data_IF_908355722044
#
_entry.id   IF_908355722044
#
_cell.length_a   1.000
_cell.length_b   1.000
_cell.length_c   1.000
_cell.angle_alpha   90.00
_cell.angle_beta   90.00
_cell.angle_gamma   90.00
#
_symmetry.space_group_name_H-M   'P 1'
#
loop_
_entity.id
_entity.type
_entity.pdbx_description
1 polymer ?
#
# COMPACT_ATOMS: atom_id res chain seq x y z
N UNK A 1 -50.13 56.53 -15.41
CA UNK A 1 -50.25 55.48 -14.95
C UNK A 1 -49.98 54.05 -16.00
N UNK A 2 -48.60 53.29 -15.40
CA UNK A 2 -47.78 52.76 -16.81
C UNK A 2 -49.16 51.53 -16.35
N UNK A 3 -49.08 50.60 -17.87
CA UNK A 3 -50.28 49.73 -18.31
C UNK A 3 -49.71 48.60 -17.20
N UNK A 4 -50.46 47.81 -16.67
CA UNK A 4 -49.87 46.98 -16.04
C UNK A 4 -49.85 45.51 -17.44
N UNK A 5 -49.78 45.81 -18.25
CA UNK A 5 -49.25 44.93 -19.59
C UNK A 5 -47.70 44.96 -19.15
N UNK A 6 -47.07 46.27 -19.38
CA UNK A 6 -45.98 46.49 -19.60
C UNK A 6 -45.21 46.00 -18.38
N UNK A 7 -45.55 46.43 -17.00
CA UNK A 7 -45.36 45.76 -16.07
C UNK A 7 -44.97 44.45 -15.54
N UNK A 8 -46.04 43.69 -15.82
CA UNK A 8 -45.87 42.10 -15.88
C UNK A 8 -45.07 41.42 -17.49
N UNK A 9 -44.42 42.37 -18.08
CA UNK A 9 -43.76 42.05 -19.64
C UNK A 9 -41.96 42.06 -18.74
N UNK A 10 -41.87 43.90 -17.61
CA UNK A 10 -40.88 43.57 -17.51
C UNK A 10 -40.30 42.58 -16.55
N UNK A 11 -41.21 42.38 -15.28
CA UNK A 11 -40.90 41.02 -14.18
C UNK A 11 -40.61 39.72 -14.94
N UNK A 12 -41.51 39.26 -16.00
CA UNK A 12 -41.29 37.79 -17.23
C UNK A 12 -39.11 38.35 -17.12
N UNK A 13 -39.17 39.30 -18.16
CA UNK A 13 -37.95 39.59 -18.65
C UNK A 13 -36.61 39.63 -17.41
N UNK A 14 -37.15 40.23 -16.49
CA UNK A 14 -36.35 40.03 -15.42
C UNK A 14 -35.94 38.63 -14.73
N UNK A 15 -37.33 37.78 -14.53
CA UNK A 15 -37.13 36.75 -14.09
C UNK A 15 -36.12 35.92 -14.97
N UNK A 16 -36.21 35.60 -16.73
CA UNK A 16 -35.59 35.03 -17.79
C UNK A 16 -34.36 35.34 -17.60
N UNK A 17 -34.07 36.55 -17.18
CA UNK A 17 -32.67 36.94 -17.51
C UNK A 17 -31.66 36.18 -16.26
N UNK A 18 -32.56 36.07 -14.90
CA UNK A 18 -31.75 35.86 -14.06
C UNK A 18 -32.03 34.12 -13.76
N UNK A 19 -32.63 33.45 -14.59
CA UNK A 19 -32.29 31.86 -14.80
C UNK A 19 -31.34 31.77 -15.77
N UNK A 20 -31.01 32.41 -16.91
CA UNK A 20 -30.11 32.36 -17.83
C UNK A 20 -28.36 32.77 -17.16
N UNK A 21 -28.55 33.60 -16.35
CA UNK A 21 -27.72 33.80 -15.35
C UNK A 21 -27.10 33.32 -14.64
N UNK A 22 -28.45 32.07 -13.61
CA UNK A 22 -27.94 31.37 -12.64
C UNK A 22 -27.31 30.15 -13.33
N UNK A 23 -27.72 29.56 -14.55
CA UNK A 23 -27.43 28.34 -15.39
C UNK A 23 -25.72 28.65 -15.64
N UNK A 24 -25.40 29.79 -16.34
CA UNK A 24 -24.53 30.76 -16.98
C UNK A 24 -23.38 29.90 -15.48
N UNK A 25 -23.73 30.55 -14.35
CA UNK A 25 -23.08 30.27 -12.89
C UNK A 25 -22.34 29.05 -12.71
N UNK A 26 -23.09 27.53 -13.72
CA UNK A 26 -23.11 26.17 -13.26
C UNK A 26 -24.53 25.67 -12.58
N UNK A 27 -25.20 26.30 -11.97
CA UNK A 27 -26.38 25.35 -11.82
C UNK A 27 -27.51 24.76 -12.62
N UNK A 28 -28.08 23.47 -11.78
CA UNK A 28 -28.40 22.64 -13.11
C UNK A 28 -29.86 23.12 -13.52
N UNK A 29 -30.64 22.98 -14.97
CA UNK A 29 -32.06 23.64 -15.52
C UNK A 29 -32.95 23.11 -14.40
N UNK A 30 -32.68 21.62 -13.90
CA UNK A 30 -33.93 21.05 -13.19
C UNK A 30 -33.78 22.13 -11.76
N UNK A 31 -32.17 21.95 -10.73
CA UNK A 31 -32.50 22.80 -9.69
C UNK A 31 -33.37 24.37 -9.58
N UNK A 32 -32.82 25.04 -10.88
CA UNK A 32 -33.43 26.47 -11.27
C UNK A 32 -34.86 26.05 -12.00
N UNK A 33 -35.61 24.99 -12.61
CA UNK A 33 -36.79 25.30 -12.94
C UNK A 33 -37.76 24.43 -11.33
N UNK A 34 -37.22 23.73 -10.33
CA UNK A 34 -37.95 23.64 -9.09
C UNK A 34 -38.14 25.09 -8.34
N UNK A 35 -37.31 25.64 -8.32
CA UNK A 35 -37.27 26.91 -7.45
C UNK A 35 -38.57 27.60 -8.30
N UNK A 36 -38.36 28.03 -9.90
CA UNK A 36 -39.28 28.88 -10.56
C UNK A 36 -40.46 28.41 -10.53
N UNK A 37 -41.06 26.94 -10.03
CA UNK A 37 -42.02 26.34 -10.21
C UNK A 37 -42.65 25.90 -11.71
N UNK A 38 -41.15 25.75 -12.64
CA UNK A 38 -41.48 25.42 -14.01
C UNK A 38 -40.68 24.20 -14.59
N UNK A 39 -40.61 23.51 -15.63
CA UNK A 39 -40.21 22.33 -15.95
C UNK A 39 -38.75 22.82 -16.56
N UNK A 40 -37.72 21.77 -16.51
CA UNK A 40 -36.30 21.60 -17.03
C UNK A 40 -36.26 22.13 -18.44
N UNK A 41 -37.37 20.99 -19.15
CA UNK A 41 -37.66 22.09 -20.44
C UNK A 41 -37.62 23.05 -20.58
N UNK A 42 -38.51 23.88 -20.00
CA UNK A 42 -38.78 25.47 -19.99
C UNK A 42 -37.82 26.08 -19.93
N UNK A 43 -36.85 26.17 -18.63
CA UNK A 43 -35.94 26.50 -18.16
C UNK A 43 -35.00 26.82 -19.90
N UNK A 44 -34.90 25.64 -20.10
CA UNK A 44 -33.73 25.38 -21.58
C UNK A 44 -34.27 26.20 -22.68
N UNK A 45 -35.35 26.02 -22.66
CA UNK A 45 -36.19 27.77 -24.09
C UNK A 45 -35.83 29.01 -23.70
N UNK A 46 -35.98 29.09 -22.36
CA UNK A 46 -35.17 30.57 -22.07
C UNK A 46 -34.12 30.86 -22.38
N UNK A 47 -33.21 30.17 -21.60
CA UNK A 47 -31.96 29.86 -21.45
C UNK A 47 -31.41 30.07 -23.23
N UNK A 48 -32.02 29.10 -24.19
CA UNK A 48 -31.92 29.51 -25.39
C UNK A 48 -31.98 30.58 -26.22
N UNK A 49 -33.41 31.22 -25.56
CA UNK A 49 -33.98 32.03 -26.35
C UNK A 49 -33.15 33.82 -25.75
N UNK A 50 -32.54 33.58 -24.85
CA UNK A 50 -31.83 34.57 -24.27
C UNK A 50 -30.07 34.70 -24.40
N UNK A 51 -29.59 33.15 -25.50
CA UNK A 51 -28.29 33.23 -26.06
C UNK A 51 -27.33 32.79 -24.81
N UNK A 52 -28.02 32.19 -23.61
CA UNK A 52 -27.05 31.85 -22.30
C UNK A 52 -26.08 30.48 -22.56
N UNK A 53 -25.30 30.88 -21.65
CA UNK A 53 -23.64 29.72 -22.00
C UNK A 53 -24.36 28.37 -22.07
N UNK A 54 -23.84 27.73 -23.28
CA UNK A 54 -23.80 26.03 -23.80
C UNK A 54 -23.83 25.01 -22.57
N UNK A 55 -24.21 24.14 -22.70
CA UNK A 55 -24.03 22.81 -21.56
C UNK A 55 -22.64 22.80 -21.23
N UNK A 56 -21.66 22.63 -22.41
CA UNK A 56 -20.10 23.03 -21.82
C UNK A 56 -19.72 23.93 -20.57
N UNK A 57 -19.67 25.40 -21.04
CA UNK A 57 -19.32 26.38 -20.27
C UNK A 57 -20.39 25.90 -18.96
N UNK A 58 -21.06 25.70 -18.59
CA UNK A 58 -22.08 26.08 -17.39
C UNK A 58 -21.79 24.17 -16.66
N UNK A 59 -21.55 23.13 -17.70
CA UNK A 59 -20.28 21.86 -16.85
C UNK A 59 -19.49 22.66 -16.18
N UNK A 60 -18.41 23.35 -16.85
CA UNK A 60 -17.08 23.76 -16.69
C UNK A 60 -16.84 24.34 -15.41
N UNK A 61 -18.40 25.54 -15.31
CA UNK A 61 -18.15 26.26 -14.12
C UNK A 61 -18.90 25.47 -13.22
N UNK A 62 -19.65 24.77 -12.95
CA UNK A 62 -19.79 23.56 -11.94
C UNK A 62 -18.78 23.02 -11.65
N UNK A 63 -17.82 22.64 -12.33
CA UNK A 63 -16.91 21.85 -11.75
C UNK A 63 -15.37 22.79 -11.18
N UNK A 64 -15.51 24.09 -11.68
CA UNK A 64 -14.99 25.25 -10.92
C UNK A 64 -15.39 25.20 -9.71
N UNK A 65 -17.08 25.33 -9.17
CA UNK A 65 -17.17 25.41 -8.23
C UNK A 65 -17.23 24.42 -7.13
N UNK A 66 -17.10 23.23 -7.58
CA UNK A 66 -16.99 21.69 -6.59
C UNK A 66 -15.69 22.06 -6.46
N UNK A 67 -14.46 22.14 -7.35
CA UNK A 67 -13.32 22.09 -6.80
C UNK A 67 -13.31 23.50 -5.68
N UNK A 68 -13.30 24.65 -5.71
CA UNK A 68 -13.30 25.54 -4.88
C UNK A 68 -14.22 25.11 -3.72
N UNK A 69 -14.95 24.68 -3.81
CA UNK A 69 -16.21 24.13 -2.66
C UNK A 69 -15.28 22.91 -1.78
N UNK A 70 -14.86 22.11 -2.48
CA UNK A 70 -13.70 21.04 -2.16
C UNK A 70 -12.69 21.68 -1.16
N UNK A 71 -11.73 22.67 -2.10
CA UNK A 71 -10.74 23.22 -1.42
C UNK A 71 -11.38 24.09 -0.21
N UNK A 72 -12.33 24.73 -0.18
CA UNK A 72 -12.75 25.51 1.11
C UNK A 72 -12.66 24.54 2.75
N UNK A 73 -13.80 22.92 2.00
CA UNK A 73 -14.12 22.01 3.31
C UNK A 73 -12.35 21.57 3.16
N UNK A 74 -11.88 21.51 2.61
CA UNK A 74 -10.24 21.02 3.53
C UNK A 74 -9.12 22.08 3.55
N UNK A 75 -9.86 23.01 3.45
CA UNK A 75 -8.98 24.19 4.10
C UNK A 75 -9.66 24.08 6.14
N UNK A 76 -11.26 24.06 6.52
CA UNK A 76 -11.52 24.32 7.04
C UNK A 76 -11.58 22.94 8.14
N UNK A 77 -11.08 22.05 7.91
CA UNK A 77 -10.68 20.67 7.64
C UNK A 77 -9.05 20.89 8.61
N UNK A 78 -7.98 21.62 7.58
CA UNK A 78 -6.67 21.71 8.40
C UNK A 78 -6.44 23.17 9.62
N UNK A 79 -7.38 24.43 9.39
CA UNK A 79 -7.71 25.28 10.19
C UNK A 79 -8.33 24.69 11.68
N UNK A 80 -8.66 23.48 11.81
CA UNK A 80 -9.32 22.95 13.14
C UNK A 80 -9.07 21.83 13.02
N UNK A 81 -8.04 20.70 12.56
CA UNK A 81 -6.92 19.74 13.11
C UNK A 81 -5.55 19.90 12.68
N UNK A 82 -5.09 20.90 11.48
CA UNK A 82 -4.22 20.64 11.67
C UNK A 82 -3.06 20.71 12.19
N UNK A 83 -2.56 20.76 13.39
CA UNK A 83 -1.85 21.64 14.53
C UNK A 83 -1.74 20.01 15.39
N UNK A 84 -2.91 19.66 15.11
CA UNK A 84 -3.41 18.03 15.99
C UNK A 84 -2.34 17.19 15.44
N UNK A 85 -2.97 17.12 14.05
CA UNK A 85 -2.51 15.91 12.75
C UNK A 85 -0.52 16.54 13.32
N UNK A 86 -0.34 17.54 13.03
CA UNK A 86 1.04 17.79 13.20
C UNK A 86 2.21 17.25 14.40
N UNK A 87 1.53 17.42 15.18
CA UNK A 87 1.89 17.15 16.56
C UNK A 87 1.83 15.95 16.54
N UNK A 88 0.59 15.04 16.22
CA UNK A 88 0.38 13.57 16.20
C UNK A 88 2.02 12.74 14.88
N UNK A 89 1.93 13.42 14.28
CA UNK A 89 2.92 13.41 12.97
C UNK A 89 4.35 13.52 14.01
N UNK A 90 4.62 14.42 14.40
CA UNK A 90 5.97 14.19 15.15
C UNK A 90 6.19 13.65 16.01
N UNK A 91 4.87 12.96 16.52
CA UNK A 91 4.99 11.62 17.61
C UNK A 91 5.30 10.54 16.87
N UNK A 92 5.34 10.62 15.32
CA UNK A 92 5.63 9.10 14.69
C UNK A 92 4.36 8.58 13.97
N UNK A 93 3.30 9.02 14.66
CA UNK A 93 1.59 8.51 13.76
C UNK A 93 1.65 8.38 12.17
N UNK A 94 1.22 7.72 11.85
CA UNK A 94 0.96 7.51 10.37
C UNK A 94 -0.30 8.13 10.30
N UNK A 95 -0.76 8.86 9.10
CA UNK A 95 -1.59 9.48 7.78
C UNK A 95 -3.16 8.35 8.38
N UNK A 96 -3.15 7.52 8.54
CA UNK A 96 -4.55 6.39 8.58
C UNK A 96 -5.07 6.58 10.24
N UNK A 97 -3.58 6.26 10.91
CA UNK A 97 -3.55 6.16 12.47
C UNK A 97 -4.41 7.66 12.78
N UNK A 98 -3.70 9.11 12.60
CA UNK A 98 -4.04 10.21 12.79
C UNK A 98 -5.73 10.50 12.51
N UNK A 99 -6.06 9.80 11.26
CA UNK A 99 -7.75 10.14 10.85
C UNK A 99 -8.37 9.17 11.88
N UNK A 100 -8.06 8.15 12.26
CA UNK A 100 -8.98 7.02 12.96
C UNK A 100 -8.85 7.68 14.51
N UNK A 101 -7.69 8.37 14.73
CA UNK A 101 -7.93 8.91 16.45
C UNK A 101 -8.81 10.10 16.54
N UNK A 102 -8.50 10.81 15.47
CA UNK A 102 -9.47 12.27 15.24
C UNK A 102 -11.02 11.70 15.15
N UNK A 103 -11.30 10.66 14.11
CA UNK A 103 -12.88 10.40 14.00
C UNK A 103 -13.50 9.69 15.49
N UNK A 104 -12.33 8.92 16.35
CA UNK A 104 -12.37 8.39 17.23
C UNK A 104 -13.20 9.05 18.54
N UNK A 105 -12.09 10.51 18.31
CA UNK A 105 -12.64 11.73 19.54
C UNK A 105 -13.68 12.83 18.62
N UNK A 106 -13.92 12.88 17.64
CA UNK A 106 -14.94 13.68 16.63
C UNK A 106 -15.90 13.02 15.62
N UNK A 107 -17.02 12.37 16.46
CA UNK A 107 -17.63 11.37 15.64
C UNK A 107 -17.76 11.90 14.35
N UNK A 108 -17.62 13.40 14.70
CA UNK A 108 -18.97 13.86 13.02
C UNK A 108 -17.86 14.05 11.92
N UNK A 109 -16.27 13.88 12.10
CA UNK A 109 -15.55 14.31 11.10
C UNK A 109 -15.72 12.90 9.89
N UNK A 110 -15.58 13.52 8.63
CA UNK A 110 -15.67 12.98 7.57
C UNK A 110 -14.09 12.20 6.92
N UNK A 111 -14.33 11.03 6.73
CA UNK A 111 -12.80 10.33 6.75
C UNK A 111 -12.25 10.96 5.61
N UNK A 112 -13.29 11.12 4.63
CA UNK A 112 -13.07 11.14 2.87
C UNK A 112 -12.07 12.87 2.64
N UNK A 113 -12.77 13.44 3.54
CA UNK A 113 -12.70 15.13 3.50
C UNK A 113 -11.13 15.24 4.80
N UNK A 114 -11.33 14.15 5.27
CA UNK A 114 -9.84 13.90 6.26
C UNK A 114 -8.47 13.66 5.92
N UNK A 115 -8.76 12.37 4.90
CA UNK A 115 -7.53 12.39 3.94
C UNK A 115 -7.06 13.01 3.26
N UNK A 116 -8.12 13.37 2.46
CA UNK A 116 -7.82 13.96 1.14
C UNK A 116 -7.11 15.90 1.74
N UNK A 117 -7.84 16.05 2.82
CA UNK A 117 -7.07 17.43 3.85
C UNK A 117 -5.49 17.25 4.03
N UNK A 118 -5.41 16.26 4.45
CA UNK A 118 -4.08 15.73 5.17
C UNK A 118 -2.90 15.45 3.91
N UNK A 119 -3.88 14.62 3.11
CA UNK A 119 -3.21 14.34 1.78
C UNK A 119 -2.10 15.70 1.19
N UNK A 120 -2.65 16.45 1.15
CA UNK A 120 -2.09 17.56 0.33
C UNK A 120 -1.99 18.63 1.47
N UNK A 121 -1.51 18.36 2.77
CA UNK A 121 -1.15 19.20 3.99
C UNK A 121 -0.06 19.61 3.86
N UNK A 122 0.96 18.86 3.23
CA UNK A 122 2.62 18.85 3.51
C UNK A 122 2.99 18.29 4.44
N UNK A 123 1.92 17.88 5.79
CA UNK A 123 2.26 17.54 6.99
C UNK A 123 3.16 16.27 6.75
N UNK A 124 4.66 15.54 7.30
CA UNK A 124 5.26 14.08 6.99
C UNK A 124 4.54 13.23 7.73
N UNK A 125 3.56 12.53 7.78
CA UNK A 125 3.12 11.33 8.22
C UNK A 125 4.35 9.90 8.52
N UNK A 126 4.16 9.20 9.34
CA UNK A 126 5.62 7.98 9.35
C UNK A 126 4.52 6.78 8.27
N UNK A 127 5.42 6.05 7.97
CA UNK A 127 4.84 5.07 6.57
C UNK A 127 4.89 4.02 8.19
N UNK A 128 6.06 3.87 8.91
CA UNK A 128 6.04 2.68 9.33
C UNK A 128 5.00 2.47 10.67
N UNK A 129 4.45 2.96 10.87
CA UNK A 129 3.03 2.50 12.37
C UNK A 129 1.73 1.93 11.13
N UNK A 130 1.91 1.93 9.78
CA UNK A 130 0.92 1.05 9.33
C UNK A 130 1.74 -0.20 8.88
N UNK A 131 3.04 -0.50 8.97
CA UNK A 131 3.69 -1.49 7.93
C UNK A 131 4.44 -2.09 10.13
N UNK A 132 4.20 -1.44 10.77
CA UNK A 132 4.34 -2.74 12.25
C UNK A 132 2.92 -2.98 12.79
N UNK A 133 1.83 -3.43 11.86
CA UNK A 133 0.79 -3.91 12.61
C UNK A 133 0.69 -5.47 13.62
N UNK A 134 1.49 -6.21 12.89
CA UNK A 134 1.73 -7.09 13.50
C UNK A 134 3.23 -7.67 14.18
N UNK A 135 3.14 -7.91 15.20
CA UNK A 135 4.78 -8.36 15.90
C UNK A 135 5.41 -9.17 15.10
N UNK A 136 6.40 -9.73 15.31
CA UNK A 136 7.42 -10.88 14.85
C UNK A 136 6.80 -11.72 14.89
N UNK A 137 6.45 -12.21 16.26
CA UNK A 137 5.67 -13.37 16.87
C UNK A 137 4.41 -13.77 16.11
N UNK A 138 3.35 -12.73 15.91
CA UNK A 138 2.52 -12.58 15.31
C UNK A 138 2.34 -13.55 13.57
N UNK A 139 3.82 -12.48 13.28
CA UNK A 139 3.67 -12.79 11.56
C UNK A 139 4.65 -14.12 11.81
N UNK A 140 5.09 -14.97 12.54
CA UNK A 140 5.58 -16.15 12.64
C UNK A 140 4.48 -17.40 12.62
N UNK A 141 3.39 -17.13 13.60
CA UNK A 141 2.34 -17.56 14.09
C UNK A 141 1.55 -17.99 12.98
N UNK A 142 1.37 -16.74 12.20
CA UNK A 142 0.62 -17.04 10.70
C UNK A 142 0.99 -17.97 9.69
N UNK A 143 1.99 -18.18 9.88
CA UNK A 143 3.13 -19.47 9.11
C UNK A 143 2.98 -20.71 9.93
N UNK A 144 3.22 -20.67 11.17
CA UNK A 144 3.14 -21.99 11.54
C UNK A 144 1.60 -22.30 12.04
N UNK A 145 0.46 -21.64 11.25
CA UNK A 145 -0.26 -22.16 11.56
C UNK A 145 -1.16 -22.35 10.34
N UNK A 146 -0.66 -21.74 9.09
CA UNK A 146 -1.13 -22.27 7.46
C UNK A 146 0.04 -23.60 7.27
N UNK A 147 0.86 -23.64 8.03
CA UNK A 147 1.27 -24.43 8.15
C UNK A 147 0.96 -26.13 8.64
N UNK A 148 0.18 -25.41 9.52
CA UNK A 148 -0.28 -26.57 10.32
C UNK A 148 -1.80 -27.35 9.99
N UNK A 149 -2.36 -26.54 9.32
CA UNK A 149 -3.22 -26.44 8.00
C UNK A 149 -3.34 -27.13 6.69
N UNK A 150 -2.01 -27.20 6.11
CA UNK A 150 -1.74 -28.10 5.16
C UNK A 150 -1.33 -29.21 5.24
N UNK A 151 -0.44 -29.05 6.57
CA UNK A 151 -0.24 -30.84 7.01
C UNK A 151 -1.56 -31.23 7.44
N UNK A 152 -2.98 -30.44 7.61
CA UNK A 152 -4.03 -31.08 8.10
C UNK A 152 -3.98 -31.77 9.64
N UNK A 153 -3.60 -30.69 10.40
CA UNK A 153 -2.65 -31.51 11.55
C UNK A 153 -3.99 -31.71 12.68
N UNK A 154 -4.28 -31.95 13.82
CA UNK A 154 -4.99 -31.72 15.06
C UNK A 154 -4.70 -30.83 15.60
N UNK A 155 -5.27 -29.61 16.30
CA UNK A 155 -4.55 -29.02 16.78
C UNK A 155 -3.88 -29.43 18.09
N UNK A 156 -3.18 -29.11 18.92
CA UNK A 156 -2.15 -29.87 20.63
C UNK A 156 -2.35 -29.32 21.13
N UNK A 157 -3.52 -28.57 21.81
CA UNK A 157 -3.41 -27.50 23.02
C UNK A 157 -2.73 -27.59 24.20
N UNK A 158 -2.09 -29.20 24.65
CA UNK A 158 -1.35 -28.96 26.01
C UNK A 158 0.11 -28.78 25.24
N UNK A 159 0.49 -28.87 23.95
CA UNK A 159 1.97 -28.32 23.55
C UNK A 159 1.47 -27.17 23.77
N UNK A 160 0.64 -26.62 22.87
CA UNK A 160 0.65 -24.93 22.59
C UNK A 160 0.96 -24.24 23.83
N UNK A 161 -0.32 -24.61 25.10
CA UNK A 161 0.30 -24.22 26.66
C UNK A 161 1.28 -24.14 27.17
N UNK A 162 2.22 -25.12 26.41
CA UNK A 162 3.46 -25.58 27.45
C UNK A 162 4.70 -24.93 27.12
N UNK A 163 4.41 -24.39 25.71
CA UNK A 163 5.91 -23.76 24.35
C UNK A 163 5.32 -23.03 24.12
N UNK A 164 4.42 -22.74 23.49
CA UNK A 164 4.39 -20.96 22.91
C UNK A 164 4.63 -20.25 23.94
N UNK A 165 5.51 -19.11 23.16
CA UNK A 165 5.99 -18.10 24.00
C UNK A 165 4.69 -16.94 24.45
N UNK A 166 4.94 -16.18 25.57
CA UNK A 166 3.74 -15.55 26.08
C UNK A 166 3.30 -14.11 24.68
N UNK A 167 4.31 -14.02 24.26
CA UNK A 167 3.87 -12.83 22.88
C UNK A 167 2.85 -13.52 21.77
N UNK A 168 2.90 -15.15 21.87
CA UNK A 168 1.64 -15.79 21.31
C UNK A 168 0.01 -15.74 21.59
N UNK A 169 0.33 -15.59 22.55
CA UNK A 169 -0.95 -15.44 23.38
C UNK A 169 -1.16 -13.93 23.52
N UNK A 170 -0.26 -13.18 23.80
CA UNK A 170 -0.80 -11.93 24.31
C UNK A 170 -1.11 -11.00 22.93
N UNK A 171 -0.03 -11.19 21.72
CA UNK A 171 -0.24 -10.65 20.18
C UNK A 171 -1.12 -11.10 19.68
N UNK A 172 -1.65 -12.33 19.60
CA UNK A 172 -2.44 -12.90 18.34
C UNK A 172 -3.82 -12.65 18.54
N UNK A 173 -4.79 -12.28 19.58
CA UNK A 173 -5.78 -11.94 19.65
C UNK A 173 -6.06 -10.51 19.44
N UNK A 174 -4.90 -9.68 19.67
CA UNK A 174 -5.01 -8.52 19.37
C UNK A 174 -5.12 -7.83 17.54
N UNK A 175 -3.93 -9.16 16.94
CA UNK A 175 -3.49 -8.97 15.63
C UNK A 175 -5.38 -10.01 15.15
N UNK A 176 -5.99 -10.51 15.44
CA UNK A 176 -7.30 -10.89 15.11
C UNK A 176 -8.53 -9.67 15.71
N UNK A 177 -8.40 -8.92 16.20
CA UNK A 177 -8.93 -8.08 17.27
C UNK A 177 -10.20 -7.24 16.50
N UNK A 178 -10.65 -7.30 15.19
CA UNK A 178 -11.73 -7.33 14.02
C UNK A 178 -12.69 -8.19 13.70
N UNK A 179 -12.21 -9.25 14.18
CA UNK A 179 -12.83 -10.41 13.08
C UNK A 179 -13.22 -11.14 14.75
N UNK A 180 -15.01 -11.33 14.02
CA UNK A 180 -15.49 -12.21 15.34
C UNK A 180 -15.38 -14.10 15.57
N UNK A 181 -13.69 -14.12 16.47
CA UNK A 181 -13.33 -14.86 16.49
C UNK A 181 -13.88 -15.48 17.87
N UNK A 182 -14.48 -16.40 18.16
CA UNK A 182 -14.63 -17.00 19.48
C UNK A 182 -13.53 -17.93 20.33
N UNK A 183 -13.70 -18.11 21.18
CA UNK A 183 -12.30 -18.44 22.34
C UNK A 183 -11.89 -19.86 21.67
N UNK A 184 -12.90 -20.50 21.04
CA UNK A 184 -12.43 -21.97 20.84
C UNK A 184 -12.26 -21.93 19.36
N UNK A 185 -12.11 -20.83 18.62
CA UNK A 185 -11.53 -20.41 17.41
C UNK A 185 -10.01 -20.61 17.56
N UNK A 186 -9.98 -19.27 18.68
CA UNK A 186 -8.74 -18.90 19.14
C UNK A 186 -7.89 -20.35 20.13
N UNK A 187 -8.21 -20.84 20.28
CA UNK A 187 -7.76 -22.21 21.57
C UNK A 187 -7.33 -23.14 20.17
N UNK A 188 -8.13 -23.19 18.80
CA UNK A 188 -8.25 -23.99 17.73
C UNK A 188 -6.86 -23.47 17.24
N UNK A 189 -6.91 -22.21 17.22
CA UNK A 189 -5.45 -21.24 16.21
C UNK A 189 -4.21 -21.61 16.84
N UNK A 190 -4.29 -21.64 18.23
CA UNK A 190 -3.05 -21.71 18.84
C UNK A 190 -2.08 -23.42 19.02
N UNK A 191 -3.68 -24.14 19.32
CA UNK A 191 -3.09 -25.52 19.10
C UNK A 191 -2.27 -25.67 17.76
N UNK A 192 -3.19 -25.47 16.69
CA UNK A 192 -2.61 -25.77 15.25
C UNK A 192 -1.48 -25.18 15.37
N UNK A 193 -0.81 -24.24 15.51
CA UNK A 193 0.40 -23.63 15.64
C UNK A 193 1.45 -24.77 16.74
N UNK A 194 1.09 -24.68 17.96
CA UNK A 194 1.55 -25.44 18.37
C UNK A 194 2.01 -27.14 18.09
N UNK A 195 0.45 -27.99 17.62
CA UNK A 195 0.63 -29.19 16.76
C UNK A 195 1.97 -29.02 15.43
N UNK A 196 2.21 -28.20 14.85
CA UNK A 196 2.86 -27.66 13.60
C UNK A 196 4.44 -27.75 14.32
N UNK A 197 4.90 -26.83 15.10
CA UNK A 197 5.97 -26.66 15.86
C UNK A 197 6.73 -27.80 15.89
N UNK A 198 5.77 -28.45 16.91
CA UNK A 198 5.77 -30.10 17.42
C UNK A 198 6.03 -31.20 16.26
N UNK A 199 5.35 -30.82 15.16
CA UNK A 199 5.79 -30.99 14.17
C UNK A 199 6.92 -31.61 13.41
N UNK A 200 7.12 -29.96 13.61
CA UNK A 200 8.72 -29.88 12.90
C UNK A 200 10.04 -30.11 13.81
N UNK A 201 9.74 -30.43 14.61
CA UNK A 201 10.83 -31.03 15.98
C UNK A 201 11.26 -32.78 15.39
N UNK A 202 10.13 -33.28 14.87
CA UNK A 202 9.88 -34.92 14.40
C UNK A 202 10.65 -34.99 13.05
N UNK A 203 9.69 -34.15 11.98
CA UNK A 203 10.09 -33.58 10.76
C UNK A 203 10.55 -32.91 10.62
N UNK A 204 12.51 -32.88 10.51
CA UNK A 204 12.96 -31.39 10.07
C UNK A 204 13.12 -30.95 8.69
N UNK A 205 12.75 -32.22 7.70
CA UNK A 205 12.63 -31.40 6.18
C UNK A 205 11.05 -31.18 5.55
N UNK A 206 10.20 -30.44 6.96
CA UNK A 206 9.03 -30.02 6.31
C UNK A 206 9.65 -28.63 5.82
N UNK A 207 8.35 -28.26 5.01
CA UNK A 207 9.22 -26.92 4.38
C UNK A 207 7.84 -26.34 3.89
N UNK A 208 7.73 -25.45 3.51
CA UNK A 208 5.93 -24.21 3.08
C UNK A 208 6.87 -23.10 1.72
N UNK A 209 6.06 -23.39 1.05
CA UNK A 209 6.42 -22.29 -0.32
C UNK A 209 5.82 -20.92 0.00
N UNK A 210 6.26 -19.47 -0.40
CA UNK A 210 5.58 -18.44 -0.28
C UNK A 210 4.58 -18.21 -1.29
N UNK A 211 4.36 -19.26 -2.55
CA UNK A 211 3.26 -19.50 -2.76
C UNK A 211 2.08 -19.78 -2.54
N UNK A 212 2.32 -21.11 -1.65
CA UNK A 212 1.62 -22.19 -1.00
C UNK A 212 1.28 -21.46 -0.19
N UNK A 213 1.51 -20.56 1.00
CA UNK A 213 1.39 -20.21 1.51
C UNK A 213 0.01 -18.99 1.68
N UNK A 214 0.92 -18.19 0.29
CA UNK A 214 -0.18 -17.27 -0.02
C UNK A 214 -1.65 -17.99 -0.73
N UNK A 215 -1.67 -18.94 -1.36
CA UNK A 215 -2.93 -19.57 -1.36
C UNK A 215 -3.73 -19.93 -0.44
N UNK A 216 -2.74 -20.38 0.43
CA UNK A 216 -3.78 -21.07 1.99
C UNK A 216 -4.15 -19.22 2.66
N UNK A 217 -3.32 -18.67 2.55
CA UNK A 217 -4.08 -17.43 3.31
C UNK A 217 -5.05 -16.81 2.67
N UNK A 218 -5.06 -17.02 1.10
CA UNK A 218 -6.28 -16.52 0.61
C UNK A 218 -7.58 -17.40 0.75
N UNK A 219 -7.45 -18.81 0.91
CA UNK A 219 -8.39 -19.68 1.56
C UNK A 219 -9.08 -19.34 2.52
N UNK A 220 -8.19 -19.06 3.72
CA UNK A 220 -8.34 -18.48 4.92
C UNK A 220 -9.55 -17.47 4.92
N UNK A 221 -8.92 -16.41 4.26
CA UNK A 221 -9.25 -15.40 4.33
C UNK A 221 -10.91 -15.29 3.52
N UNK A 222 -11.26 -15.73 2.91
CA UNK A 222 -12.17 -16.26 2.32
C UNK A 222 -13.29 -17.05 3.19
N UNK A 223 -12.76 -17.98 4.09
CA UNK A 223 -13.47 -18.98 4.76
C UNK A 223 -14.01 -18.32 6.10
N UNK A 224 -12.93 -17.39 6.82
CA UNK A 224 -13.82 -16.42 7.49
C UNK A 224 -14.31 -15.24 7.23
N UNK A 225 -14.33 -15.15 6.15
CA UNK A 225 -15.77 -13.65 5.76
C UNK A 225 -15.02 -12.55 6.11
N UNK A 226 -13.18 -12.48 6.42
CA UNK A 226 -12.32 -11.56 6.55
C UNK A 226 -12.35 -10.50 6.02
N UNK A 227 -13.84 -10.00 5.37
CA UNK A 227 -13.64 -8.79 4.57
C UNK A 227 -12.92 -7.75 5.14
N UNK A 228 -12.01 -7.00 4.70
CA UNK A 228 -11.32 -6.03 4.71
C UNK A 228 -12.47 -4.59 5.19
N UNK A 229 -13.09 -4.59 6.18
CA UNK A 229 -14.08 -3.08 6.03
C UNK A 229 -12.79 -2.52 5.99
N UNK A 230 -12.53 -1.43 5.27
CA UNK A 230 -11.86 -0.28 5.07
C UNK A 230 -9.82 -0.06 5.30
N UNK A 231 -9.34 -0.81 4.24
CA UNK A 231 -8.38 -0.72 3.33
C UNK A 231 -7.42 -1.71 4.72
N UNK A 232 -7.40 -2.93 5.91
CA UNK A 232 -6.93 -2.95 6.86
C UNK A 232 -6.52 -4.69 6.36
N UNK A 233 -5.54 -4.94 6.68
CA UNK A 233 -5.10 -6.48 5.69
C UNK A 233 -5.05 -7.18 7.14
N UNK A 234 -6.19 -8.21 6.65
CA UNK A 234 -6.59 -9.12 7.79
C UNK A 234 -5.15 -10.74 7.81
N UNK A 235 -4.82 -10.96 9.17
CA UNK A 235 -4.14 -11.86 9.91
C UNK A 235 -4.38 -13.07 9.31
N UNK A 236 -3.65 -14.12 8.75
CA UNK A 236 -2.34 -14.24 8.59
C UNK A 236 -1.76 -13.01 7.57
N UNK A 237 -0.56 -12.50 8.00
CA UNK A 237 -0.31 -11.37 6.92
C UNK A 237 0.51 -11.78 5.56
N UNK A 238 0.51 -11.14 4.83
CA UNK A 238 0.81 -11.67 3.16
C UNK A 238 2.50 -12.18 3.13
N UNK A 239 2.44 -12.49 2.10
CA UNK A 239 3.66 -12.96 2.01
C UNK A 239 5.07 -11.72 1.65
N UNK A 240 4.27 -10.70 1.22
CA UNK A 240 4.88 -9.81 1.04
C UNK A 240 5.40 -9.09 2.70
N UNK A 241 4.53 -8.88 3.08
CA UNK A 241 4.44 -8.71 4.84
C UNK A 241 5.77 -9.36 5.67
N UNK A 242 5.41 -10.59 5.06
CA UNK A 242 6.85 -11.67 6.14
C UNK A 242 8.17 -10.95 5.39
N UNK A 243 8.16 -11.32 3.62
CA UNK A 243 9.55 -10.93 2.85
C UNK A 243 10.55 -9.49 3.60
N UNK A 244 9.60 -8.61 3.87
CA UNK A 244 10.04 -7.28 4.18
C UNK A 244 10.42 -7.07 5.31
N UNK A 245 9.75 -8.14 6.39
CA UNK A 245 9.82 -8.26 7.76
C UNK A 245 11.54 -9.13 8.10
N UNK A 246 11.59 -10.05 7.63
CA UNK A 246 13.14 -11.06 7.49
C UNK A 246 13.58 -10.86 6.56
N UNK A 247 13.92 -10.21 5.84
CA UNK A 247 15.02 -10.00 4.39
C UNK A 247 14.63 -11.09 3.53
N UNK A 248 13.38 -11.78 3.28
CA UNK A 248 13.54 -13.10 2.90
C UNK A 248 12.69 -14.05 3.05
N UNK A 249 12.11 -14.84 1.93
CA UNK A 249 11.09 -16.02 2.28
C UNK A 249 12.00 -17.31 2.90
N UNK A 250 13.04 -17.73 2.44
CA UNK A 250 13.66 -18.60 3.36
C UNK A 250 14.57 -18.08 4.53
N UNK A 251 14.89 -17.06 4.90
CA UNK A 251 15.28 -16.31 5.62
C UNK A 251 14.32 -16.53 6.99
N UNK A 252 13.03 -16.38 6.72
CA UNK A 252 11.93 -16.56 7.81
C UNK A 252 11.54 -18.14 7.99
N UNK A 253 11.96 -18.82 6.84
CA UNK A 253 11.48 -20.50 7.17
C UNK A 253 13.24 -20.63 7.80
N UNK A 254 14.08 -20.31 7.63
CA UNK A 254 15.28 -20.52 8.69
C UNK A 254 15.21 -20.19 10.25
N UNK A 255 14.61 -18.68 10.56
CA UNK A 255 14.49 -17.87 11.50
C UNK A 255 13.39 -19.18 12.37
N UNK A 256 12.36 -19.65 11.92
CA UNK A 256 11.75 -20.78 12.13
C UNK A 256 12.05 -22.02 12.84
N UNK A 257 13.38 -22.54 11.95
CA UNK A 257 13.91 -23.96 12.38
C UNK A 257 12.86 -24.55 11.42
N UNK A 258 12.36 -24.24 10.12
CA UNK A 258 11.51 -24.79 8.93
C UNK A 258 12.53 -24.95 7.89
N UNK A 259 12.81 -26.11 7.34
CA UNK A 259 13.62 -26.22 6.42
C UNK A 259 12.95 -25.87 4.91
N UNK A 260 14.06 -25.14 4.49
CA UNK A 260 14.19 -24.48 3.18
C UNK A 260 14.09 -25.60 2.15
N UNK A 261 13.25 -25.02 0.99
CA UNK A 261 13.36 -25.33 -0.31
C UNK A 261 14.53 -25.91 -1.11
N UNK A 262 15.62 -27.01 -1.21
CA UNK A 262 16.33 -26.98 -1.62
C UNK A 262 16.38 -27.02 -3.49
N UNK A 263 15.39 -26.42 -3.80
CA UNK A 263 15.20 -26.24 -5.15
C UNK A 263 15.07 -24.46 -5.33
N UNK A 264 15.15 -23.67 -4.43
CA UNK A 264 15.40 -22.48 -4.73
C UNK A 264 17.20 -22.04 -5.02
N UNK A 265 16.98 -21.63 -6.54
CA UNK A 265 18.14 -21.48 -6.84
C UNK A 265 19.06 -20.16 -6.08
N UNK A 266 20.55 -20.51 -5.62
CA UNK A 266 20.92 -19.48 -4.73
C UNK A 266 20.79 -18.24 -5.82
N UNK A 267 20.15 -16.82 -5.11
CA UNK A 267 20.28 -15.85 -5.95
C UNK A 267 21.45 -15.09 -6.32
N UNK A 268 22.01 -15.37 -7.64
CA UNK A 268 23.10 -14.65 -7.80
C UNK A 268 24.47 -15.50 -8.33
N UNK A 269 24.19 -17.05 -7.26
CA UNK A 269 25.60 -17.97 -7.53
C UNK A 269 25.20 -18.93 -8.83
N UNK A 270 24.24 -19.10 -9.34
CA UNK A 270 23.93 -20.36 -10.22
C UNK A 270 24.36 -19.76 -11.98
N UNK A 271 24.16 -18.36 -12.09
CA UNK A 271 24.59 -17.95 -13.22
C UNK A 271 25.68 -17.00 -13.73
N UNK A 272 26.48 -16.77 -13.10
CA UNK A 272 27.32 -15.82 -12.50
C UNK A 272 28.66 -16.38 -11.54
N UNK A 273 29.53 -16.83 -11.45
CA UNK A 273 30.70 -16.61 -11.01
C UNK A 273 31.49 -15.50 -10.14
N UNK A 274 32.20 -15.30 -8.99
CA UNK A 274 32.73 -14.14 -8.23
C UNK A 274 33.70 -13.37 -9.78
N UNK A 275 34.35 -14.18 -10.45
CA UNK A 275 34.95 -13.96 -11.84
C UNK A 275 34.13 -12.55 -12.95
N UNK A 276 32.68 -13.51 -12.61
CA UNK A 276 31.87 -12.45 -14.00
C UNK A 276 31.18 -11.06 -13.02
N UNK A 277 31.16 -11.26 -11.84
CA UNK A 277 30.88 -10.05 -10.95
C UNK A 277 32.17 -9.19 -10.93
N UNK A 278 33.27 -9.10 -11.23
CA UNK A 278 34.97 -8.87 -10.83
C UNK A 278 35.01 -7.66 -12.05
N UNK A 279 34.75 -8.36 -13.32
CA UNK A 279 34.66 -8.24 -14.62
C UNK A 279 33.55 -7.42 -14.81
N UNK A 280 32.24 -7.61 -14.63
CA UNK A 280 31.03 -6.47 -14.56
C UNK A 280 31.49 -5.39 -14.01
N UNK A 281 32.13 -5.06 -12.69
CA UNK A 281 32.68 -4.20 -12.13
C UNK A 281 33.51 -3.27 -12.92
N UNK A 282 34.96 -4.03 -14.01
CA UNK A 282 35.85 -3.26 -14.09
C UNK A 282 35.33 -2.87 -15.72
N UNK A 283 34.51 -3.77 -16.25
CA UNK A 283 33.81 -3.38 -17.51
C UNK A 283 33.23 -2.35 -17.83
N UNK A 284 32.30 -1.98 -16.21
CA UNK A 284 31.18 -0.38 -16.50
C UNK A 284 32.12 0.77 -15.91
N UNK A 285 33.41 0.36 -15.05
CA UNK A 285 34.08 1.52 -15.06
C UNK A 285 35.03 1.83 -15.81
N UNK A 286 35.35 1.12 -16.90
CA UNK A 286 36.17 1.30 -18.26
C UNK A 286 34.91 2.09 -19.24
N UNK A 287 34.00 1.87 -19.11
CA UNK A 287 32.97 2.58 -19.81
C UNK A 287 32.26 3.83 -19.42
N UNK A 288 32.25 3.81 -17.93
CA UNK A 288 31.67 5.22 -17.53
C UNK A 288 32.77 6.26 -17.87
N UNK A 289 34.26 5.68 -17.81
CA UNK A 289 35.02 6.61 -17.58
C UNK A 289 35.34 6.93 -19.71
N UNK A 290 35.30 6.06 -20.24
CA UNK A 290 35.26 6.33 -21.73
C UNK A 290 33.60 7.31 -22.03
N UNK A 291 33.21 7.33 -22.25
CA UNK A 291 31.69 7.96 -21.89
C UNK A 291 31.73 9.15 -21.27
N UNK A 292 32.71 9.62 -19.89
CA UNK A 292 32.32 10.71 -19.53
C UNK A 292 31.10 10.84 -18.75
N UNK A 293 30.16 9.59 -18.18
CA UNK A 293 29.18 9.34 -17.56
C UNK A 293 29.32 9.32 -16.38
N UNK A 294 28.52 9.57 -15.37
CA UNK A 294 28.60 8.98 -14.07
C UNK A 294 28.30 7.47 -13.30
N UNK A 295 28.93 6.83 -12.46
CA UNK A 295 29.25 5.91 -11.95
C UNK A 295 28.12 5.72 -10.93
N UNK A 296 27.07 5.85 -11.45
CA UNK A 296 25.23 5.60 -10.85
C UNK A 296 24.86 4.47 -11.13
N UNK A 297 23.95 3.97 -9.94
CA UNK A 297 23.09 2.62 -10.62
C UNK A 297 22.26 3.07 -11.80
N UNK A 298 22.03 4.12 -12.44
CA UNK A 298 20.66 4.27 -13.30
C UNK A 298 21.60 4.30 -14.62
N UNK A 299 22.84 4.40 -14.41
CA UNK A 299 23.80 4.05 -15.75
C UNK A 299 24.14 2.39 -16.03
N UNK A 300 23.97 1.55 -15.15
CA UNK A 300 24.57 0.28 -15.13
C UNK A 300 23.49 -0.81 -15.83
N UNK A 301 21.95 -0.75 -15.24
CA UNK A 301 20.63 -0.88 -16.04
C UNK A 301 20.78 -1.11 -17.70
N UNK A 302 20.50 0.23 -17.80
CA UNK A 302 21.20 0.04 -19.52
C UNK A 302 22.38 -0.41 -20.26
N UNK A 303 23.00 -0.35 -19.58
CA UNK A 303 24.39 -0.88 -20.30
C UNK A 303 24.82 -2.25 -20.37
N UNK A 304 24.13 -2.63 -19.09
CA UNK A 304 24.41 -4.22 -18.79
C UNK A 304 23.61 -5.05 -19.60
N UNK A 305 22.09 -4.22 -20.23
CA UNK A 305 21.23 -4.88 -21.08
C UNK A 305 21.76 -4.97 -22.61
N UNK A 306 22.66 -3.64 -22.90
CA UNK A 306 22.93 -3.58 -23.86
C UNK A 306 24.16 -4.72 -24.29
N UNK A 307 25.07 -4.96 -23.14
CA UNK A 307 25.99 -5.75 -23.31
C UNK A 307 25.49 -7.39 -23.26
N UNK A 308 24.51 -7.57 -22.36
CA UNK A 308 23.45 -8.80 -23.00
C UNK A 308 22.92 -9.21 -24.10
N UNK A 309 22.34 -8.27 -24.60
CA UNK A 309 22.42 -7.82 -26.25
C UNK A 309 23.57 -8.48 -27.24
N UNK A 310 24.22 -7.75 -27.01
CA UNK A 310 25.71 -8.25 -27.42
C UNK A 310 26.39 -9.27 -27.49
N UNK A 311 25.76 -10.53 -26.45
CA UNK A 311 26.45 -11.30 -26.46
C UNK A 311 27.43 -11.62 -24.46
N UNK A 312 27.17 -10.79 -23.92
CA UNK A 312 28.30 -10.05 -23.22
C UNK A 312 27.55 -11.00 -21.67
N UNK A 313 27.09 -11.78 -20.95
CA UNK A 313 26.36 -11.66 -19.67
C UNK A 313 26.89 -10.76 -18.90
N UNK A 314 25.90 -10.13 -18.41
CA UNK A 314 26.05 -9.14 -17.03
C UNK A 314 25.10 -9.77 -16.03
N UNK A 315 25.73 -9.42 -14.63
CA UNK A 315 25.00 -9.61 -13.58
C UNK A 315 23.91 -8.34 -13.37
N UNK A 316 22.92 -8.89 -12.85
CA UNK A 316 22.32 -7.78 -12.91
C UNK A 316 22.27 -6.59 -11.53
N UNK A 317 21.84 -5.18 -11.22
CA UNK A 317 22.13 -4.42 -10.38
C UNK A 317 22.05 -5.54 -8.87
N UNK A 318 20.61 -5.91 -8.89
CA UNK A 318 20.40 -6.09 -7.57
C UNK A 318 21.21 -7.69 -7.12
N UNK A 319 21.94 -8.71 -8.12
CA UNK A 319 22.67 -9.11 -8.04
C UNK A 319 24.30 -8.48 -7.57
N UNK A 320 24.21 -8.07 -7.69
CA UNK A 320 25.44 -7.12 -7.70
C UNK A 320 25.46 -6.71 -6.45
N UNK A 321 24.56 -5.85 -5.84
CA UNK A 321 24.46 -5.43 -4.31
C UNK A 321 24.01 -6.30 -3.10
N UNK A 322 23.78 -7.82 -3.59
CA UNK A 322 23.68 -8.91 -2.53
C UNK A 322 25.12 -9.37 -2.24
N UNK A 323 26.16 -9.28 -3.39
CA UNK A 323 27.18 -9.58 -3.21
C UNK A 323 28.47 -8.52 -2.68
N UNK A 324 28.13 -7.99 -3.05
CA UNK A 324 29.14 -6.26 -2.26
C UNK A 324 28.48 -5.36 -1.20
N UNK A 325 27.14 -5.60 -1.23
CA UNK A 325 26.46 -5.05 -0.20
C UNK A 325 25.76 -3.90 -0.88
N UNK A 326 26.65 -2.51 -1.21
CA UNK A 326 25.78 -1.43 -1.86
C UNK A 326 26.78 -1.06 -3.03
N UNK A 327 26.01 -0.10 -3.35
CA UNK A 327 26.50 0.31 -4.58
C UNK A 327 27.75 1.07 -4.85
N UNK A 328 28.22 2.39 -3.76
CA UNK A 328 28.76 2.36 -3.56
C UNK A 328 30.19 1.93 -2.53
N UNK A 329 30.32 0.79 -2.31
CA UNK A 329 30.66 -0.79 -1.86
C UNK A 329 31.45 -1.16 -3.08
N UNK A 330 30.55 -1.81 -3.87
CA UNK A 330 31.06 -2.62 -5.24
C UNK A 330 32.03 -1.27 -6.69
N UNK A 331 31.59 0.06 -6.35
CA UNK A 331 32.58 0.97 -7.08
C UNK A 331 33.61 1.31 -6.31
N UNK A 332 34.00 1.18 -5.09
CA UNK A 332 35.50 1.39 -3.87
C UNK A 332 35.71 0.18 -4.25
N UNK A 333 35.02 -1.43 -4.23
CA UNK A 333 36.12 -2.56 -4.13
C UNK A 333 37.24 -2.73 -5.44
N UNK A 334 38.08 -2.67 -5.18
CA UNK A 334 39.50 -3.22 -5.72
C UNK A 334 38.97 -4.71 -6.66
N UNK A 335 39.24 -5.24 -7.39
CA UNK A 335 38.85 -6.55 -8.05
C UNK A 335 39.64 -7.96 -6.80
N UNK A 336 38.81 -8.45 -5.37
CA UNK A 336 38.89 -9.42 -4.95
C UNK A 336 40.15 -10.60 -5.63
N UNK A 337 41.02 -10.72 -5.85
CA UNK A 337 42.00 -11.61 -6.62
C UNK A 337 42.15 -12.90 -5.20
N UNK A 338 41.29 -14.17 -5.68
CA UNK A 338 41.38 -14.83 -4.86
C UNK A 338 43.31 -15.57 -4.34
N UNK A 339 43.87 -15.75 -3.42
CA UNK A 339 44.92 -16.46 -3.20
C UNK A 339 44.96 -17.31 -4.06
N UNK A 340 46.46 -17.56 -5.15
CA UNK A 340 46.43 -19.12 -5.23
C UNK A 340 47.03 -20.28 -4.24
N UNK A 341 46.45 -21.03 -3.67
CA UNK A 341 47.27 -22.07 -3.01
C UNK A 341 47.71 -22.87 -3.83
N UNK A 342 49.04 -22.98 -3.64
CA UNK A 342 50.46 -23.26 -4.48
C UNK A 342 50.42 -24.76 -3.39
N UNK A 343 50.21 -25.78 -4.12
CA UNK A 343 50.73 -27.23 -3.93
C UNK A 343 51.52 -27.46 -3.51
N UNK A 344 51.91 -28.15 -2.52
CA UNK A 344 52.74 -28.77 -1.44
C UNK A 344 52.43 -30.13 -2.06
#
# INVERSE_FOLDING_TARGET
>A
MPNTETRNAELMQTRDQDMAARYSNGETLDSIGEEYGITRERVRQIVKKLGGAGASEARAKRLESGLLAQGATRLAFLERFGSIAADLAARGYSRPSVITRLKAVFPDINIAVADDALAGSGIIFDKKSMENRFSDATIIAGLWYLLGSELSLAPDGEWAAANLGDEAFDDLPHALGDATISDDDLATILGLIGAAQRHAIDHPEITITGARYQELREELVAAFGLVSDKGVSPWPPTRQTVMKRFGGWNEALVEMGISTAAKGRPKGLVQFTQEDYDDAVVAFKSHVHANGISPAVANYGPWAQAQTAAGFRRPSVSSMRNLYGSWGEMMRSAPKTNPVIAPN
#
